data_IF_012838017735
#
_entry.id   IF_012838017735
#
_cell.length_a   1.000
_cell.length_b   1.000
_cell.length_c   1.000
_cell.angle_alpha   90.00
_cell.angle_beta   90.00
_cell.angle_gamma   90.00
#
_symmetry.space_group_name_H-M   'P 1'
#
loop_
_entity.id
_entity.type
_entity.pdbx_description
1 polymer ?
#
# COMPACT_ATOMS: atom_id res chain seq x y z
N UNK A 1 22.00 9.96 6.19
CA UNK A 1 21.36 9.73 4.32
C UNK A 1 21.51 7.92 4.32
N UNK A 2 22.36 7.47 4.44
CA UNK A 2 22.83 5.90 3.98
C UNK A 2 21.17 5.07 5.11
N UNK A 3 21.38 5.46 6.91
CA UNK A 3 20.33 5.15 7.26
C UNK A 3 19.00 4.79 7.27
N UNK A 4 18.43 6.14 6.58
CA UNK A 4 16.97 6.24 6.19
C UNK A 4 16.81 5.87 4.90
N UNK A 5 17.27 5.47 3.76
CA UNK A 5 17.07 4.78 3.06
C UNK A 5 17.11 3.60 2.96
N UNK A 6 18.40 2.98 3.70
CA UNK A 6 17.78 1.87 4.08
C UNK A 6 16.63 1.34 5.23
N UNK A 7 16.10 2.20 5.94
CA UNK A 7 14.68 2.42 6.54
C UNK A 7 13.84 2.15 5.85
N UNK A 8 14.04 2.96 4.30
CA UNK A 8 12.97 2.96 4.10
C UNK A 8 12.75 1.63 3.13
N UNK A 9 13.44 1.10 2.71
CA UNK A 9 13.68 -0.07 1.68
C UNK A 9 13.59 -1.16 2.59
N UNK A 10 13.61 -1.33 3.96
CA UNK A 10 13.29 -2.65 4.65
C UNK A 10 11.41 -1.92 4.79
N UNK A 11 11.19 -0.85 5.33
CA UNK A 11 9.49 -0.37 5.51
C UNK A 11 8.97 -1.09 4.40
N UNK A 12 9.60 -0.56 3.22
CA UNK A 12 8.71 -0.95 2.09
C UNK A 12 8.35 -2.21 1.82
N UNK A 13 9.51 -3.23 1.61
CA UNK A 13 9.77 -4.36 1.83
C UNK A 13 8.44 -5.49 2.37
N UNK A 14 8.76 -4.72 3.55
CA UNK A 14 7.54 -5.03 4.93
C UNK A 14 6.64 -4.54 4.49
N UNK A 15 5.93 -3.91 3.85
CA UNK A 15 4.77 -3.57 3.75
C UNK A 15 4.41 -4.09 2.64
N UNK A 16 5.05 -4.92 1.38
CA UNK A 16 4.42 -5.37 0.34
C UNK A 16 4.46 -6.86 0.68
N UNK A 17 5.64 -7.27 1.65
CA UNK A 17 5.22 -8.96 2.38
C UNK A 17 3.74 -9.11 3.03
N UNK A 18 3.52 -7.69 3.94
CA UNK A 18 2.15 -8.06 4.47
C UNK A 18 1.38 -7.75 3.45
N UNK A 19 1.35 -6.56 2.39
CA UNK A 19 0.30 -6.81 1.78
C UNK A 19 0.28 -8.35 0.82
N UNK A 20 1.01 -9.11 0.44
CA UNK A 20 1.02 -10.34 -0.15
C UNK A 20 0.28 -11.12 0.72
N UNK A 21 0.96 -10.98 2.11
CA UNK A 21 0.16 -11.76 3.29
C UNK A 21 -1.15 -11.41 3.33
N UNK A 22 -1.49 -10.25 3.56
CA UNK A 22 -3.13 -9.64 3.96
C UNK A 22 -4.06 -10.74 2.83
N UNK A 23 -3.81 -10.11 1.80
CA UNK A 23 -4.37 -11.11 0.20
C UNK A 23 -4.69 -12.68 0.48
N UNK A 24 -3.45 -12.95 0.39
CA UNK A 24 -3.27 -14.56 0.81
C UNK A 24 -3.83 -15.19 1.78
N UNK A 25 -4.38 -14.63 3.25
CA UNK A 25 -4.96 -14.76 3.88
C UNK A 25 -6.41 -14.67 3.93
N UNK A 26 -6.67 -13.66 2.88
CA UNK A 26 -8.49 -13.09 2.51
C UNK A 26 -8.93 -14.25 2.06
N UNK A 27 -7.27 -14.81 1.04
CA UNK A 27 -7.97 -16.34 -0.07
C UNK A 27 -8.50 -16.94 0.13
N UNK A 28 -7.71 -17.54 1.48
CA UNK A 28 -7.23 -18.37 2.46
C UNK A 28 -8.90 -18.66 3.51
N UNK A 29 -9.47 -17.54 3.67
CA UNK A 29 -10.77 -17.62 4.60
C UNK A 29 -10.27 -17.02 6.13
N UNK A 30 -9.03 -17.30 6.33
CA UNK A 30 -8.42 -17.10 7.67
C UNK A 30 -8.81 -15.98 8.14
N UNK A 31 -9.87 -15.22 8.71
CA UNK A 31 -10.16 -13.68 8.88
C UNK A 31 -9.61 -13.57 9.73
N UNK A 32 -9.75 -14.27 11.29
CA UNK A 32 -8.39 -13.79 12.44
C UNK A 32 -7.27 -13.03 11.46
N UNK A 33 -6.36 -13.68 11.20
CA UNK A 33 -4.83 -13.85 10.57
C UNK A 33 -4.49 -12.68 9.78
N UNK A 34 -6.16 -12.64 8.62
CA UNK A 34 -6.06 -11.40 7.97
C UNK A 34 -6.30 -10.21 8.73
N UNK A 35 -7.47 -10.10 9.32
CA UNK A 35 -7.56 -8.70 10.11
C UNK A 35 -6.36 -7.89 11.09
N UNK A 36 -5.24 -9.34 11.47
CA UNK A 36 -3.76 -8.83 12.40
C UNK A 36 -3.36 -8.45 11.13
N UNK A 37 -2.75 -8.77 9.76
CA UNK A 37 -1.69 -8.78 8.71
C UNK A 37 -2.70 -7.12 7.89
N UNK A 38 -3.80 -6.77 8.31
CA UNK A 38 -4.51 -5.29 7.57
C UNK A 38 -4.07 -4.47 8.85
N UNK A 39 -3.86 -4.29 9.61
CA UNK A 39 -3.33 -3.80 11.19
C UNK A 39 -2.34 -3.41 10.57
N UNK A 40 -1.53 -4.73 10.71
CA UNK A 40 0.16 -4.30 10.27
C UNK A 40 0.11 -3.77 8.96
N UNK A 41 -0.38 -4.20 8.05
CA UNK A 41 -0.08 -3.79 7.11
C UNK A 41 -0.08 -2.11 6.87
N UNK A 42 -1.70 -1.86 7.48
CA UNK A 42 -1.40 -0.34 7.99
C UNK A 42 -0.67 0.33 8.38
N UNK A 43 0.39 -0.16 9.23
CA UNK A 43 0.86 1.04 10.47
C UNK A 43 2.31 0.59 9.49
N UNK A 44 3.10 -0.25 8.70
CA UNK A 44 3.82 -0.68 7.77
C UNK A 44 3.83 0.32 6.50
N UNK A 45 2.81 0.93 6.25
CA UNK A 45 2.24 2.02 4.99
C UNK A 45 2.61 2.88 5.76
N UNK A 46 2.03 3.59 6.70
CA UNK A 46 2.29 4.77 7.67
C UNK A 46 3.77 4.79 8.03
N UNK A 47 4.14 3.99 8.20
CA UNK A 47 5.86 4.44 8.12
C UNK A 47 6.75 4.42 7.31
N UNK A 48 6.18 4.04 5.95
CA UNK A 48 7.08 3.47 4.70
C UNK A 48 6.63 4.99 3.94
N UNK A 49 4.96 5.39 4.30
CA UNK A 49 5.29 6.85 3.90
C UNK A 49 6.03 8.21 4.51
N UNK A 50 6.06 8.29 6.05
CA UNK A 50 6.94 8.84 6.55
C UNK A 50 8.14 8.83 6.15
N UNK A 51 8.91 7.80 6.17
CA UNK A 51 10.46 7.77 5.65
C UNK A 51 10.12 8.49 3.99
N UNK A 52 9.43 7.73 3.24
CA UNK A 52 9.71 8.53 1.66
C UNK A 52 9.35 10.11 1.83
N UNK A 53 8.74 11.14 2.79
CA UNK A 53 8.27 12.13 3.23
C UNK A 53 9.95 12.60 3.68
N UNK A 54 10.61 11.99 4.60
CA UNK A 54 11.93 12.49 5.14
C UNK A 54 13.04 12.44 3.57
N UNK A 55 12.83 11.35 2.81
CA UNK A 55 13.29 11.33 1.76
C UNK A 55 13.47 12.27 0.34
N UNK A 56 12.77 12.56 0.46
CA UNK A 56 11.96 13.40 -0.37
C UNK A 56 12.04 15.12 0.02
N UNK A 57 12.74 15.05 1.03
CA UNK A 57 12.86 16.18 1.46
C UNK A 57 14.65 16.72 1.65
N UNK A 58 15.31 14.94 1.41
CA UNK A 58 16.60 15.09 1.71
C UNK A 58 17.34 14.86 0.38
N UNK A 59 16.68 13.99 -0.68
CA UNK A 59 16.85 14.08 -2.20
C UNK A 59 16.54 14.79 -3.34
N UNK A 60 16.86 15.29 -4.09
CA UNK A 60 16.50 16.00 -4.96
C UNK A 60 15.94 15.28 -6.10
N UNK A 61 14.67 14.70 -6.63
CA UNK A 61 14.16 14.01 -7.26
C UNK A 61 13.71 15.44 -8.65
N UNK A 62 13.22 14.80 -9.48
CA UNK A 62 12.99 15.65 -10.81
C UNK A 62 11.43 15.86 -10.27
N UNK A 63 11.37 16.93 -10.36
CA UNK A 63 9.71 17.68 -10.20
C UNK A 63 8.76 16.93 -11.09
N UNK A 64 9.16 16.82 -12.31
CA UNK A 64 8.16 15.75 -13.05
C UNK A 64 7.64 14.52 -13.02
N UNK A 65 8.82 13.46 -12.17
CA UNK A 65 8.80 12.43 -12.04
C UNK A 65 8.16 12.22 -10.90
N UNK A 66 8.60 13.01 -9.64
CA UNK A 66 7.57 13.17 -8.34
C UNK A 66 6.08 13.51 -8.24
N UNK A 67 5.94 14.67 -9.09
CA UNK A 67 4.72 14.78 -9.42
C UNK A 67 3.64 13.49 -9.89
N UNK A 68 4.36 12.97 -11.13
CA UNK A 68 3.72 11.35 -11.58
C UNK A 68 3.86 10.76 -10.57
N UNK A 69 4.62 10.17 -9.87
CA UNK A 69 4.65 9.23 -8.71
C UNK A 69 3.54 9.51 -7.55
N UNK A 70 3.19 10.87 -7.27
CA UNK A 70 2.28 11.63 -6.14
C UNK A 70 1.04 11.06 -6.89
N UNK A 71 0.82 11.78 -7.52
CA UNK A 71 -0.97 10.82 -8.49
C UNK A 71 -1.42 9.21 -7.96
N UNK A 72 -0.65 8.65 -8.54
CA UNK A 72 -0.68 7.30 -8.56
C UNK A 72 -0.51 6.95 -6.82
N UNK A 73 0.82 7.60 -5.91
CA UNK A 73 0.55 7.45 -4.52
C UNK A 73 -0.35 7.81 -3.51
N UNK A 74 -1.42 8.43 -3.78
CA UNK A 74 -2.59 9.40 -3.49
C UNK A 74 -3.19 8.85 -3.47
N UNK A 75 -3.65 8.30 -4.99
CA UNK A 75 -5.10 7.18 -5.82
C UNK A 75 -4.70 6.10 -5.01
N UNK A 76 -3.62 5.69 -5.07
CA UNK A 76 -3.73 4.37 -4.01
C UNK A 76 -3.99 4.18 -2.43
N UNK A 77 -3.54 5.44 -1.77
CA UNK A 77 -3.65 5.65 -0.16
C UNK A 77 -5.49 5.65 -0.18
N UNK A 78 -6.03 6.54 -1.23
CA UNK A 78 -7.38 6.93 -1.07
C UNK A 78 -8.30 5.33 -1.51
N UNK A 79 -7.96 4.76 -2.55
CA UNK A 79 -8.45 3.54 -2.55
C UNK A 79 -8.50 2.65 -1.14
N UNK A 80 -7.30 2.64 -0.42
CA UNK A 80 -7.37 1.94 0.97
C UNK A 80 -8.95 2.04 1.73
N UNK A 81 -9.25 3.37 1.87
CA UNK A 81 -10.57 3.35 2.51
C UNK A 81 -11.98 2.37 2.02
N UNK A 82 -12.04 2.78 1.25
CA UNK A 82 -13.14 1.64 0.28
C UNK A 82 -12.83 0.16 0.27
N UNK A 83 -11.32 -0.24 0.37
CA UNK A 83 -10.96 -1.48 0.99
C UNK A 83 -11.35 -1.47 2.16
N UNK A 84 -11.01 -0.93 3.26
CA UNK A 84 -11.28 -1.04 4.50
C UNK A 84 -13.07 -1.28 4.90
N UNK A 85 -13.70 -0.41 4.22
CA UNK A 85 -15.24 0.06 4.19
C UNK A 85 -15.85 -1.01 3.42
N UNK A 86 -15.58 -1.64 2.67
CA UNK A 86 -15.99 -2.82 2.28
C UNK A 86 -15.65 -4.33 2.57
N UNK A 87 -14.47 -4.20 3.57
CA UNK A 87 -14.08 -5.36 4.44
C UNK A 87 -14.99 -5.48 5.45
N UNK A 88 -14.84 -4.76 6.09
CA UNK A 88 -15.79 -4.30 7.57
C UNK A 88 -17.18 -4.66 7.18
N UNK A 89 -17.36 -4.25 6.17
CA UNK A 89 -18.73 -4.44 5.59
C UNK A 89 -19.33 -5.87 5.87
N UNK A 90 -18.41 -6.67 4.87
CA UNK A 90 -18.64 -7.71 4.57
C UNK A 90 -18.48 -8.99 6.00
N UNK A 91 -17.53 -8.42 7.38
CA UNK A 91 -17.30 -8.80 8.37
C UNK A 91 -18.65 -8.85 9.25
N UNK A 92 -19.00 -7.60 8.75
CA UNK A 92 -20.75 -7.55 9.81
C UNK A 92 -21.68 -7.83 9.26
N UNK A 93 -21.91 -7.87 8.03
CA UNK A 93 -23.19 -8.45 7.14
C UNK A 93 -23.32 -9.55 6.21
N UNK A 94 -22.10 -9.94 5.86
CA UNK A 94 -21.54 -11.08 5.16
C UNK A 94 -22.33 -10.69 3.53
N UNK A 95 -22.36 -12.36 3.07
CA UNK A 95 -23.36 -12.07 2.02
C UNK A 95 -22.81 -12.11 0.57
N UNK A 96 -23.23 -12.30 -0.12
CA UNK A 96 -22.53 -12.30 -1.69
C UNK A 96 -22.29 -10.72 -2.18
N UNK A 97 -23.33 -10.17 -1.97
CA UNK A 97 -23.18 -8.64 -2.56
C UNK A 97 -21.62 -8.07 -1.93
N UNK A 98 -21.76 -8.53 -0.48
CA UNK A 98 -20.40 -7.67 0.36
C UNK A 98 -18.88 -8.16 -0.08
N UNK A 99 -19.17 -9.39 -0.13
CA UNK A 99 -18.13 -10.40 -1.01
C UNK A 99 -17.36 -9.82 -2.49
N UNK A 100 -18.69 -9.27 -3.23
CA UNK A 100 -17.90 -9.04 -4.37
C UNK A 100 -17.39 -7.39 -4.41
N UNK A 101 -17.99 -6.51 -3.68
CA UNK A 101 -17.61 -5.19 -3.88
C UNK A 101 -16.10 -4.99 -2.77
N UNK A 102 -16.07 -6.14 -1.96
CA UNK A 102 -14.62 -6.38 -1.24
C UNK A 102 -13.91 -6.48 -2.24
N UNK A 103 -13.90 -7.60 -2.78
CA UNK A 103 -13.02 -8.64 -4.41
C UNK A 103 -12.54 -7.40 -5.27
N UNK A 104 -13.75 -6.61 -5.45
CA UNK A 104 -13.24 -5.63 -6.65
C UNK A 104 -12.48 -4.67 -6.16
N UNK A 105 -12.91 -3.71 -5.03
CA UNK A 105 -12.28 -3.03 -4.44
C UNK A 105 -10.89 -3.28 -4.07
N UNK A 106 -10.35 -4.53 -3.37
CA UNK A 106 -9.14 -4.98 -3.18
C UNK A 106 -8.03 -5.08 -4.69
N UNK A 107 -8.96 -5.85 -5.82
CA UNK A 107 -8.34 -5.84 -6.96
C UNK A 107 -8.24 -4.33 -7.59
N UNK A 108 -9.07 -3.31 -7.46
CA UNK A 108 -8.48 -2.03 -7.94
C UNK A 108 -7.48 -1.04 -7.18
N UNK A 109 -7.62 -1.43 -5.97
CA UNK A 109 -6.84 -0.58 -4.59
C UNK A 109 -5.30 -1.96 -5.23
N UNK A 110 -5.08 -2.61 -5.61
CA UNK A 110 -3.51 -3.78 -5.82
C UNK A 110 -3.53 -3.49 -6.78
N UNK A 111 -4.27 -3.37 -7.99
CA UNK A 111 -3.61 -2.44 -9.40
C UNK A 111 -2.98 -1.00 -8.91
N UNK A 112 -3.72 -0.35 -8.72
CA UNK A 112 -3.50 1.22 -7.81
C UNK A 112 -2.16 0.75 -7.50
N UNK A 113 -1.88 0.40 -6.24
CA UNK A 113 -0.42 -0.02 -5.60
C UNK A 113 0.39 -0.31 -6.37
N UNK A 114 0.59 -1.46 -7.35
CA UNK A 114 1.33 -1.83 -8.28
C UNK A 114 1.86 -0.60 -9.30
N UNK A 115 0.74 0.26 -9.73
CA UNK A 115 1.32 1.17 -10.40
C UNK A 115 2.06 2.56 -9.58
N UNK A 116 1.59 2.93 -8.02
CA UNK A 116 2.54 3.70 -7.75
C UNK A 116 3.60 2.93 -7.44
N UNK A 117 3.97 1.77 -7.16
CA UNK A 117 5.14 1.53 -6.55
C UNK A 117 6.16 1.33 -8.22
N UNK A 118 6.01 0.99 -9.09
CA UNK A 118 6.65 0.95 -10.34
C UNK A 118 7.00 1.87 -10.65
N UNK A 119 6.15 3.49 -10.64
CA UNK A 119 6.28 4.56 -10.36
C UNK A 119 7.70 5.24 -9.47
N UNK A 120 7.51 4.93 -8.26
CA UNK A 120 8.16 4.93 -7.12
C UNK A 120 9.42 4.55 -7.50
N UNK A 121 9.85 3.05 -7.55
CA UNK A 121 10.79 2.74 -7.93
C UNK A 121 11.57 3.55 -9.17
N UNK A 122 11.30 3.62 -10.40
CA UNK A 122 11.46 4.15 -11.13
C UNK A 122 11.99 5.56 -10.91
N UNK A 123 11.50 6.72 -9.97
CA UNK A 123 12.24 7.60 -9.73
C UNK A 123 13.18 7.50 -9.26
N UNK A 124 13.14 6.33 -8.30
CA UNK A 124 14.36 6.14 -6.90
C UNK A 124 15.52 5.99 -8.45
N UNK A 125 15.45 4.94 -9.32
CA UNK A 125 16.39 4.43 -10.26
C UNK A 125 17.01 5.89 -10.92
N UNK A 126 16.50 7.25 -11.00
CA UNK A 126 16.89 8.18 -11.94
C UNK A 126 17.99 8.86 -11.09
N UNK A 127 17.59 8.85 -9.53
CA UNK A 127 18.95 9.53 -8.52
C UNK A 127 19.63 8.48 -7.37
N UNK A 128 19.58 7.23 -7.82
CA UNK A 128 20.34 6.26 -7.23
C UNK A 128 21.59 6.14 -8.37
#
# INVERSE_FOLDING_TARGET
>A
MPLMVGWFWGSFVLTVVLLLATVWMGLRGARRAHFVCVALFVAMLYVTVRLTRGLVESLDFPDDELAFHLRFAITASALLVPVLLTGLGYARWGGRKWRLWHRTAVIVFVVSVLAATATGVRMFLLVA
#
